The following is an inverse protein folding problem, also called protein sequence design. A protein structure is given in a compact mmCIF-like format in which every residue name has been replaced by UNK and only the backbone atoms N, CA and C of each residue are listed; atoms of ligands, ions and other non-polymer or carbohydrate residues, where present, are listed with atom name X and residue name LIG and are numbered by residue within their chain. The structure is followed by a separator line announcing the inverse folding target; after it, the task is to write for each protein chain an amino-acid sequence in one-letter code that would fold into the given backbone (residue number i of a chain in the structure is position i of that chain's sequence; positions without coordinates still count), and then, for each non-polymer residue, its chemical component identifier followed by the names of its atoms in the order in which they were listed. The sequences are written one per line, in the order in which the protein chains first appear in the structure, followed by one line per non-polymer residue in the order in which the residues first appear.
data_IF_373719050650
#
_entry.id   IF_373719050650
#
_cell.length_a   1.000
_cell.length_b   1.000
_cell.length_c   1.000
_cell.angle_alpha   90.00
_cell.angle_beta   90.00
_cell.angle_gamma   90.00
#
_symmetry.space_group_name_H-M   'P 1'
#
loop_
_entity.id
_entity.type
_entity.pdbx_description
1 polymer ?
#
# COMPACT_ATOMS: atom_id res chain seq x y z
N UNK A 1 -8.60 17.42 -13.63
CA UNK A 1 -7.66 17.81 -12.46
C UNK A 1 -8.97 17.16 -11.44
N UNK A 2 -8.46 16.64 -10.43
CA UNK A 2 -8.95 16.33 -9.24
C UNK A 2 -8.34 16.85 -7.35
N UNK A 3 -9.00 17.28 -7.01
CA UNK A 3 -8.95 17.89 -5.48
C UNK A 3 -8.94 17.00 -4.35
N UNK A 4 -7.90 16.58 -3.93
CA UNK A 4 -7.84 15.95 -2.70
C UNK A 4 -8.44 16.79 -1.80
N UNK A 5 -9.17 15.94 -0.49
CA UNK A 5 -9.61 16.53 0.86
C UNK A 5 -8.75 17.58 1.06
N UNK A 6 -8.55 18.65 1.88
CA UNK A 6 -7.69 19.58 2.59
C UNK A 6 -7.62 18.88 3.55
N UNK A 7 -6.31 18.64 4.11
CA UNK A 7 -5.15 17.89 4.88
C UNK A 7 -4.71 16.58 4.76
N UNK A 8 -5.66 16.01 3.39
CA UNK A 8 -5.16 14.47 3.65
C UNK A 8 -3.53 14.04 3.12
N UNK A 9 -2.81 14.97 2.66
CA UNK A 9 -1.45 15.20 2.37
C UNK A 9 -1.59 14.20 1.40
N UNK A 10 -1.65 13.79 0.30
CA UNK A 10 -1.66 12.86 -1.02
C UNK A 10 0.00 12.50 -1.39
N UNK A 11 0.14 11.70 -1.39
CA UNK A 11 1.93 11.00 -1.22
C UNK A 11 2.65 10.58 -2.29
N UNK A 12 1.94 8.99 -2.13
CA UNK A 12 2.05 8.13 -3.60
C UNK A 12 1.07 7.33 -4.14
N UNK A 13 0.94 7.10 -5.90
CA UNK A 13 -0.01 7.09 -6.40
C UNK A 13 0.35 5.75 -7.28
N UNK A 14 -0.30 4.68 -7.99
CA UNK A 14 0.08 4.10 -8.47
C UNK A 14 -1.09 3.71 -9.25
N UNK A 15 -1.46 3.48 -10.45
CA UNK A 15 -2.23 2.62 -11.25
C UNK A 15 -2.30 1.21 -11.16
N UNK A 16 -3.99 1.10 -11.47
CA UNK A 16 -4.12 -0.65 -11.44
C UNK A 16 -3.18 -1.09 -12.86
N UNK A 17 -3.11 -2.54 -12.91
CA UNK A 17 -2.62 -3.32 -13.96
C UNK A 17 -3.21 -2.64 -15.45
N UNK A 18 -4.49 -2.41 -15.10
CA UNK A 18 -5.40 -2.19 -16.61
C UNK A 18 -5.43 -0.84 -16.92
N UNK A 19 -4.65 -0.02 -15.87
CA UNK A 19 -4.99 1.45 -16.46
C UNK A 19 -6.06 2.14 -15.96
N UNK A 20 -7.00 1.83 -15.31
CA UNK A 20 -8.26 2.56 -15.34
C UNK A 20 -8.60 3.16 -14.09
N UNK A 21 -7.67 2.87 -12.95
CA UNK A 21 -7.90 3.54 -11.72
C UNK A 21 -6.79 3.87 -10.97
N UNK A 22 -6.51 4.99 -10.59
CA UNK A 22 -6.14 5.57 -9.58
C UNK A 22 -5.93 5.22 -8.35
N UNK A 23 -4.87 4.75 -7.73
CA UNK A 23 -4.73 4.45 -6.41
C UNK A 23 -3.68 5.62 -5.65
N UNK A 24 -4.38 6.66 -4.66
CA UNK A 24 -3.69 7.55 -4.48
C UNK A 24 -3.39 7.18 -2.88
N UNK A 25 -2.52 7.01 -1.92
CA UNK A 25 -2.37 7.07 -0.51
C UNK A 25 -1.77 8.51 0.30
N UNK A 26 -2.31 8.65 1.36
CA UNK A 26 -2.82 9.89 1.78
C UNK A 26 -2.05 10.22 2.85
N UNK A 27 -1.13 10.50 3.38
CA UNK A 27 -0.12 10.45 4.09
C UNK A 27 -0.29 10.82 5.53
N UNK A 28 -1.40 11.88 5.71
CA UNK A 28 -1.91 12.69 6.79
C UNK A 28 -3.19 12.36 7.57
N UNK A 29 -4.25 12.01 6.52
CA UNK A 29 -5.32 11.37 6.92
C UNK A 29 -5.39 9.66 6.67
N UNK A 30 -4.42 9.31 6.93
CA UNK A 30 -4.53 7.93 6.73
C UNK A 30 -5.63 6.80 5.45
N UNK A 31 -5.52 7.66 5.07
CA UNK A 31 -6.65 6.89 3.56
C UNK A 31 -6.01 6.36 2.40
N UNK A 32 -6.55 6.00 1.55
CA UNK A 32 -6.64 5.39 0.21
C UNK A 32 -7.66 6.19 -0.75
N UNK A 33 -7.51 7.06 -1.70
CA UNK A 33 -8.10 7.55 -2.64
C UNK A 33 -7.89 6.54 -3.87
N UNK A 34 -9.53 6.34 -3.86
CA UNK A 34 -9.66 5.58 -5.49
C UNK A 34 -9.97 6.65 -6.91
N UNK A 35 -9.57 6.61 -7.47
CA UNK A 35 -10.24 7.22 -8.69
C UNK A 35 -10.10 6.70 -10.02
N UNK A 36 -11.17 6.84 -11.03
CA UNK A 36 -11.42 6.56 -12.20
C UNK A 36 -10.44 7.56 -12.94
N UNK A 37 -10.14 7.03 -14.08
CA UNK A 37 -8.73 7.70 -14.75
C UNK A 37 -9.44 7.20 -16.25
N UNK A 38 -9.79 8.33 -16.84
CA UNK A 38 -10.19 8.41 -18.20
C UNK A 38 -8.89 8.69 -18.97
N UNK A 39 -8.54 7.75 -19.77
CA UNK A 39 -7.00 7.96 -20.46
C UNK A 39 -7.39 9.03 -21.77
N UNK A 40 -8.74 9.37 -22.51
CA UNK A 40 -8.32 10.12 -23.19
C UNK A 40 -8.50 11.63 -23.18
N UNK A 41 -8.97 12.16 -22.19
CA UNK A 41 -9.00 13.38 -21.71
C UNK A 41 -8.59 13.54 -20.21
N UNK A 42 -7.35 12.70 -19.21
CA UNK A 42 -6.38 12.64 -18.02
C UNK A 42 -7.83 13.13 -17.13
N UNK A 43 -8.99 12.68 -17.27
CA UNK A 43 -10.02 13.32 -16.15
C UNK A 43 -9.75 12.25 -15.46
N UNK A 44 -9.76 12.51 -13.66
CA UNK A 44 -9.94 11.99 -12.60
C UNK A 44 -11.32 11.78 -11.77
N UNK A 45 -12.05 10.64 -11.75
CA UNK A 45 -13.37 10.76 -11.31
C UNK A 45 -13.50 10.17 -9.64
N UNK A 46 -13.59 10.67 -8.63
CA UNK A 46 -13.73 9.75 -7.40
C UNK A 46 -14.99 8.38 -7.28
N UNK A 47 -13.83 7.21 -6.75
CA UNK A 47 -14.66 6.39 -6.76
C UNK A 47 -15.37 5.80 -5.43
N UNK A 48 -13.93 6.26 -4.57
CA UNK A 48 -13.88 6.15 -2.98
C UNK A 48 -12.53 6.23 -2.64
N UNK A 49 -12.96 6.25 -1.20
CA UNK A 49 -12.29 6.47 0.29
C UNK A 49 -12.23 5.81 1.18
N UNK A 50 -11.06 4.85 1.41
CA UNK A 50 -10.58 3.87 2.37
C UNK A 50 -10.03 4.11 3.16
N UNK A 51 -10.15 3.67 4.57
CA UNK A 51 -8.86 4.09 5.63
C UNK A 51 -7.92 3.10 5.86
N UNK A 52 -6.74 3.26 6.07
CA UNK A 52 -5.76 2.25 6.00
C UNK A 52 -5.40 1.58 7.37
N UNK A 53 -6.22 1.93 8.88
CA UNK A 53 -5.79 1.58 9.67
C UNK A 53 -7.27 0.98 10.34
N UNK A 54 -6.85 0.02 11.50
CA UNK A 54 -8.13 -0.85 12.26
C UNK A 54 -8.31 0.31 12.75
N UNK A 55 -10.13 0.31 13.18
CA UNK A 55 -10.71 1.31 13.95
C UNK A 55 -10.50 1.30 14.81
N UNK A 56 -10.44 0.66 15.67
CA UNK A 56 -10.10 0.78 17.63
C UNK A 56 -8.22 1.20 17.65
N UNK A 57 -7.84 1.88 16.11
CA UNK A 57 -6.25 2.50 16.67
C UNK A 57 -6.27 4.15 17.14
N UNK A 58 -5.92 4.08 18.17
CA UNK A 58 -5.92 5.83 18.47
C UNK A 58 -4.54 6.58 18.06
N UNK A 59 -3.93 5.95 17.94
CA UNK A 59 -2.35 6.20 17.91
C UNK A 59 -1.67 6.70 17.20
N UNK A 60 -0.83 8.26 17.22
CA UNK A 60 -0.51 8.84 16.14
C UNK A 60 -0.03 7.71 14.61
N UNK A 61 -0.40 8.15 13.61
CA UNK A 61 -0.06 7.25 12.05
C UNK A 61 0.10 8.17 11.33
N UNK A 62 1.18 7.94 10.14
CA UNK A 62 0.99 8.13 8.77
C UNK A 62 1.53 7.19 7.90
N UNK A 63 0.05 7.42 6.36
CA UNK A 63 1.19 6.55 5.71
C UNK A 63 2.17 6.47 4.86
N UNK A 64 2.62 6.04 3.92
CA UNK A 64 3.85 5.73 3.33
C UNK A 64 3.94 5.19 2.08
N UNK A 65 3.99 4.06 1.70
CA UNK A 65 4.03 3.69 0.64
C UNK A 65 2.82 3.03 0.11
N UNK A 66 2.27 2.40 -1.25
CA UNK A 66 1.43 2.09 -1.69
C UNK A 66 1.62 1.28 -3.07
N UNK A 67 1.84 -0.56 -3.16
CA UNK A 67 1.68 -0.82 -4.08
C UNK A 67 0.61 -1.72 -5.05
N UNK A 68 0.39 -2.06 -5.77
CA UNK A 68 -0.71 -2.61 -6.64
C UNK A 68 -0.57 -3.81 -6.56
N UNK A 69 -0.60 -5.24 -6.46
CA UNK A 69 -0.51 -6.28 -7.10
C UNK A 69 -0.29 -6.97 -8.47
N UNK A 70 0.83 -7.59 -9.14
CA UNK A 70 0.90 -7.79 -10.64
C UNK A 70 -0.33 -8.33 -11.32
N UNK A 71 -1.04 -9.18 -10.18
CA UNK A 71 -2.51 -9.55 -11.17
C UNK A 71 -3.88 -8.43 -11.33
N UNK A 72 -3.44 -7.41 -10.06
CA UNK A 72 -4.46 -5.90 -10.21
C UNK A 72 -5.32 -6.41 -9.33
N UNK A 73 -5.07 -7.87 -8.67
CA UNK A 73 -6.63 -8.23 -7.43
C UNK A 73 -6.57 -7.39 -6.06
N UNK A 74 -4.65 -7.38 -5.64
CA UNK A 74 -4.87 -6.53 -4.32
C UNK A 74 -4.22 -5.05 -4.34
N UNK A 75 -4.32 -4.29 -3.51
CA UNK A 75 -3.77 -3.48 -3.14
C UNK A 75 -3.32 -3.30 -1.80
N UNK A 76 -1.71 -2.81 -1.50
CA UNK A 76 -0.74 -2.70 -0.36
C UNK A 76 -0.46 -1.06 0.45
N UNK A 77 -0.69 -1.26 1.42
CA UNK A 77 -0.17 0.21 2.31
C UNK A 77 0.30 -0.05 3.42
N UNK A 78 1.38 0.96 3.76
CA UNK A 78 2.25 0.63 4.87
C UNK A 78 2.03 1.63 5.42
N UNK A 79 1.65 1.98 7.36
CA UNK A 79 1.36 2.24 8.30
C UNK A 79 2.64 2.73 9.34
N UNK A 80 3.36 4.00 9.57
CA UNK A 80 4.28 3.99 10.32
C UNK A 80 3.62 4.87 11.20
N UNK A 81 3.65 4.22 12.63
CA UNK A 81 3.48 4.12 13.65
C UNK A 81 2.46 3.57 14.24
N UNK A 82 2.01 2.96 13.27
CA UNK A 82 0.83 1.24 13.79
C UNK A 82 1.45 -0.01 13.26
N UNK A 83 2.95 0.61 12.50
CA UNK A 83 4.17 -0.59 12.12
C UNK A 83 3.62 -1.35 11.34
N UNK A 84 2.64 -1.11 10.61
CA UNK A 84 2.16 -2.60 9.83
C UNK A 84 1.78 -2.35 8.48
N UNK A 85 1.22 -3.45 7.70
CA UNK A 85 0.70 -3.43 6.05
C UNK A 85 -0.80 -3.28 6.30
N UNK A 86 -1.22 -3.20 5.59
CA UNK A 86 -2.55 -2.94 5.36
C UNK A 86 -3.04 -3.20 3.93
N UNK A 87 -3.69 -4.36 3.61
CA UNK A 87 -4.19 -5.44 2.49
C UNK A 87 -5.39 -5.01 2.33
N UNK A 88 -5.63 -4.85 0.54
CA UNK A 88 -7.25 -4.92 0.39
C UNK A 88 -7.35 -5.42 -1.15
N UNK A 89 -8.49 -6.47 -0.92
CA UNK A 89 -9.10 -6.74 -2.18
C UNK A 89 -9.34 -5.30 -3.28
N UNK A 90 -9.20 -5.59 -4.30
CA UNK A 90 -9.13 -4.64 -5.61
C UNK A 90 -10.99 -5.08 -6.46
N UNK A 91 -12.19 -4.46 -6.53
CA UNK A 91 -13.02 -5.16 -7.53
C UNK A 91 -12.66 -4.50 -9.13
N UNK A 92 -12.58 -5.77 -9.39
CA UNK A 92 -11.83 -5.09 -10.81
C UNK A 92 -12.90 -4.20 -11.76
N UNK A 93 -13.86 -4.21 -11.52
CA UNK A 93 -14.96 -3.69 -12.42
C UNK A 93 -15.07 -2.26 -11.89
N UNK A 94 -15.15 -1.71 -10.48
CA UNK A 94 -15.33 -0.43 -9.82
C UNK A 94 -14.13 0.35 -9.49
N UNK A 95 -12.88 -0.90 -9.30
CA UNK A 95 -11.85 -0.39 -8.47
C UNK A 95 -11.70 -0.06 -7.20
N UNK A 96 -12.83 -0.14 -6.37
CA UNK A 96 -13.11 0.11 -5.01
C UNK A 96 -12.42 -1.03 -4.41
N UNK A 97 -11.66 -0.77 -3.46
CA UNK A 97 -10.90 -1.66 -2.27
C UNK A 97 -11.87 -1.90 -1.01
N UNK A 98 -11.66 -3.13 -0.75
CA UNK A 98 -12.28 -4.00 0.60
C UNK A 98 -10.92 -4.26 1.28
N UNK A 99 -10.92 -3.59 2.83
CA UNK A 99 -10.06 -3.97 3.58
C UNK A 99 -10.30 -5.91 3.94
N UNK A 100 -8.98 -6.75 3.86
CA UNK A 100 -9.09 -7.90 3.98
C UNK A 100 -8.01 -8.13 5.34
N UNK A 101 -7.00 -7.29 5.65
CA UNK A 101 -6.06 -7.71 6.62
C UNK A 101 -4.87 -6.26 7.21
N UNK A 102 -4.76 -6.21 8.34
CA UNK A 102 -4.01 -5.46 9.01
C UNK A 102 -3.06 -6.69 9.65
N UNK A 103 -1.58 -6.40 8.68
CA UNK A 103 -0.54 -7.39 9.28
C UNK A 103 0.75 -6.54 9.95
N UNK A 104 1.16 -6.79 11.01
CA UNK A 104 2.39 -6.16 11.56
C UNK A 104 3.61 -6.15 10.56
N UNK A 105 4.30 -4.90 10.59
CA UNK A 105 5.49 -4.99 9.37
C UNK A 105 6.82 -5.42 9.67
N UNK A 106 6.74 -5.74 11.07
CA UNK A 106 8.15 -6.68 11.76
C UNK A 106 9.07 -5.78 12.14
N UNK A 107 9.07 -4.21 12.35
CA UNK A 107 9.98 -3.40 12.54
C UNK A 107 9.41 -2.37 12.74
N UNK A 108 9.64 -1.29 12.70
CA UNK A 108 9.38 0.21 13.24
C UNK A 108 9.27 1.30 12.23
N UNK A 109 8.49 1.96 11.90
CA UNK A 109 8.39 3.02 10.50
C UNK A 109 8.74 2.20 8.85
N UNK A 110 7.40 1.10 8.57
CA UNK A 110 7.67 0.81 7.30
C UNK A 110 7.24 2.00 6.52
N UNK A 111 8.60 2.38 6.06
CA UNK A 111 8.57 3.76 4.93
C UNK A 111 8.09 3.33 3.71
N UNK A 112 8.89 1.86 2.99
CA UNK A 112 8.56 1.33 1.97
C UNK A 112 8.89 -0.11 1.93
N UNK A 113 8.24 -0.38 0.47
CA UNK A 113 7.91 -2.12 0.10
C UNK A 113 7.71 -1.82 -1.02
N UNK A 114 8.24 -3.07 -1.82
CA UNK A 114 8.08 -3.78 -3.08
C UNK A 114 7.53 -5.11 -2.89
N UNK A 115 7.14 -5.01 -4.31
CA UNK A 115 6.42 -6.77 -4.59
C UNK A 115 7.49 -7.33 -5.37
N UNK A 116 7.63 -8.61 -5.38
CA UNK A 116 8.63 -9.10 -6.49
C UNK A 116 7.92 -9.47 -7.95
N UNK A 117 8.17 -9.21 -9.11
CA UNK A 117 8.12 -8.84 -10.08
C UNK A 117 6.77 -10.49 -10.45
N UNK A 118 6.96 -11.28 -9.88
CA UNK A 118 5.87 -12.43 -9.79
C UNK A 118 5.04 -12.21 -8.42
N UNK A 119 5.00 -11.21 -7.82
CA UNK A 119 3.57 -10.88 -7.13
C UNK A 119 3.82 -11.81 -5.56
N UNK A 120 5.06 -13.06 -5.60
CA UNK A 120 4.78 -13.97 -4.75
C UNK A 120 5.58 -13.24 -3.48
N UNK A 121 5.79 -12.65 -3.32
CA UNK A 121 6.94 -11.82 -2.14
C UNK A 121 6.44 -10.38 -1.94
N UNK A 122 6.45 -9.68 -0.71
CA UNK A 122 6.23 -8.52 -0.84
C UNK A 122 7.89 -8.41 0.64
N UNK A 123 8.79 -7.73 0.23
CA UNK A 123 9.81 -7.11 0.85
C UNK A 123 9.85 -5.56 1.41
N UNK A 124 9.64 -5.44 2.79
CA UNK A 124 9.31 -4.04 3.77
C UNK A 124 10.63 -3.97 4.49
N UNK A 125 10.78 -2.72 3.77
CA UNK A 125 12.24 -1.80 4.31
C UNK A 125 11.62 -0.32 5.78
N UNK A 126 12.25 -0.73 6.51
CA UNK A 126 11.97 -0.12 7.84
C UNK A 126 13.33 1.11 8.13
N UNK A 127 12.63 2.42 8.46
CA UNK A 127 13.49 4.14 8.91
C UNK A 127 14.12 3.57 10.08
N UNK A 128 13.29 3.34 10.92
CA UNK A 128 13.58 3.34 12.69
C UNK A 128 13.98 2.09 13.10
N UNK A 129 13.99 0.88 12.65
CA UNK A 129 14.46 -0.44 12.42
C UNK A 129 15.83 -0.78 11.94
N UNK A 130 16.51 -1.57 11.58
CA UNK A 130 17.96 -1.76 10.88
C UNK A 130 16.98 -3.37 10.01
N UNK A 131 16.09 -3.25 9.39
CA UNK A 131 15.80 -4.36 9.24
C UNK A 131 14.97 -4.61 8.13
N UNK A 132 15.43 -5.42 7.07
CA UNK A 132 14.07 -5.69 6.08
C UNK A 132 13.57 -7.13 6.38
N UNK A 133 12.37 -6.83 6.44
CA UNK A 133 11.32 -8.26 6.37
C UNK A 133 10.71 -8.77 5.33
N UNK A 134 10.35 -10.12 5.06
CA UNK A 134 9.82 -10.74 3.76
C UNK A 134 8.87 -11.40 4.22
N UNK A 135 7.04 -11.23 3.41
CA UNK A 135 6.32 -11.72 3.51
C UNK A 135 5.99 -12.61 1.92
N UNK A 136 5.17 -13.71 2.42
CA UNK A 136 4.70 -14.74 1.22
C UNK A 136 3.16 -14.04 0.99
N UNK A 137 3.38 -13.89 -0.68
CA UNK A 137 1.65 -13.43 -0.72
C UNK A 137 1.11 -14.74 -1.43
N UNK A 138 -0.12 -14.64 -0.28
CA UNK A 138 -0.95 -15.74 -1.08
C UNK A 138 -1.89 -15.44 -2.51
N UNK A 139 -1.63 -15.46 -3.35
CA UNK A 139 -1.82 -15.72 -4.58
C UNK A 139 -3.63 -15.44 -5.05
N UNK A 140 -4.42 -16.12 -4.15
CA UNK A 140 -5.55 -16.27 -4.56
C UNK A 140 -6.30 -15.38 -3.56
N UNK A 141 -5.89 -14.63 -2.13
CA UNK A 141 -6.71 -13.87 -1.30
C UNK A 141 -5.75 -12.54 -1.13
N UNK A 142 -4.57 -12.47 -1.61
CA UNK A 142 -4.03 -11.37 -1.27
C UNK A 142 -2.84 -11.06 0.10
N UNK A 143 -3.44 -11.96 1.02
CA UNK A 143 -3.17 -12.04 1.54
C UNK A 143 -1.22 -12.16 2.39
N UNK A 144 -1.13 -11.58 3.18
CA UNK A 144 0.23 -11.71 3.58
C UNK A 144 0.62 -12.62 4.74
N UNK A 145 1.87 -13.57 4.50
CA UNK A 145 1.87 -14.28 6.00
C UNK A 145 3.91 -13.48 5.58
N UNK A 146 4.31 -13.57 7.15
CA UNK A 146 5.30 -13.12 7.23
C UNK A 146 6.36 -14.31 7.12
N UNK A 147 7.68 -14.11 6.55
CA UNK A 147 8.64 -15.48 6.70
C UNK A 147 9.64 -15.17 7.97
N UNK A 148 10.57 -16.28 8.03
CA UNK A 148 11.05 -16.32 8.93
C UNK A 148 12.58 -15.30 8.12
N UNK A 149 12.27 -15.06 7.01
CA UNK A 149 13.64 -14.64 6.11
C UNK A 149 13.70 -12.91 6.33
N UNK A 150 14.98 -12.29 6.94
CA UNK A 150 14.88 -10.80 7.28
C UNK A 150 16.73 -10.69 6.94
N UNK A 151 16.92 -9.19 6.22
CA UNK A 151 18.23 -8.76 6.74
C UNK A 151 18.36 -7.36 7.43
N UNK A 152 19.70 -7.20 7.73
CA UNK A 152 19.89 -6.35 8.70
C UNK A 152 20.49 -5.07 7.60
N UNK A 153 19.24 -3.95 7.07
CA UNK A 153 19.83 -2.66 6.68
C UNK A 153 19.46 -1.47 7.29
N UNK A 154 20.55 -0.96 7.69
CA UNK A 154 19.98 0.47 8.17
C UNK A 154 19.39 1.35 7.34
N UNK A 155 18.09 1.93 8.22
CA UNK A 155 17.78 3.07 7.85
C UNK A 155 17.29 2.52 6.26
N UNK A 156 16.33 1.82 5.95
CA UNK A 156 16.60 1.14 4.70
C UNK A 156 14.54 2.19 4.48
N UNK A 157 14.92 2.92 3.62
CA UNK A 157 14.10 4.03 2.89
C UNK A 157 13.34 3.56 1.87
N UNK A 158 13.81 2.96 0.68
CA UNK A 158 13.64 2.22 -0.15
C UNK A 158 14.21 1.19 -0.35
N UNK A 159 13.17 0.04 -1.39
CA UNK A 159 13.12 -1.35 -2.23
C UNK A 159 12.84 -0.83 -3.27
N UNK A 160 13.37 -1.76 -4.23
CA UNK A 160 12.56 -2.05 -5.33
C UNK A 160 13.55 -3.38 -5.76
N UNK A 161 13.11 -4.36 -6.81
CA UNK A 161 13.26 -5.26 -7.53
C UNK A 161 13.76 -4.89 -9.04
N UNK A 162 14.24 -4.87 -9.65
CA UNK A 162 15.22 -5.02 -11.11
C UNK A 162 14.84 -6.34 -11.54
N UNK A 163 14.70 -6.25 -13.04
CA UNK A 163 14.54 -7.10 -14.10
C UNK A 163 15.80 -7.73 -14.70
#
# INVERSE_FOLDING_TARGET
QFAAKPGAGPRHAKFSADGRHLHVVNELDNTITTLAYDAATGGLTLLGIVNTLPADFTGANTTAEIRVHPSGGFVYASNRGHDSIAVFAREEASGRLQHLQTIASGGRTPRNFALSPDGRWLVCGHQDTPLLTVFEVDAATGRLTRTPHSAEVPVCICVAFFD
#
